data_IF_120165529188
#
_entry.id   IF_120165529188
#
_cell.length_a   1.000
_cell.length_b   1.000
_cell.length_c   1.000
_cell.angle_alpha   90.00
_cell.angle_beta   90.00
_cell.angle_gamma   90.00
#
_symmetry.space_group_name_H-M   'P 1'
#
loop_
_entity.id
_entity.type
_entity.pdbx_description
1 polymer ?
#
# COMPACT_ATOMS: atom_id res chain seq x y z
N UNK A 1 -9.52 -13.46 12.97
CA UNK A 1 -9.07 -12.41 12.36
C UNK A 1 -8.20 -12.74 11.27
N UNK A 2 -8.63 -11.67 10.12
CA UNK A 2 -7.74 -11.87 9.42
C UNK A 2 -6.92 -10.50 9.12
N UNK A 3 -5.31 -10.77 8.81
CA UNK A 3 -4.79 -9.76 8.44
C UNK A 3 -4.56 -9.48 7.45
N UNK A 4 -4.28 -8.01 7.10
CA UNK A 4 -4.80 -7.30 5.90
C UNK A 4 -2.76 -7.30 5.26
N UNK A 5 -3.48 -7.06 3.73
CA UNK A 5 -1.63 -7.03 3.20
C UNK A 5 -0.22 -6.15 4.11
N UNK A 6 -1.45 -5.18 4.40
CA UNK A 6 -0.74 -4.02 5.27
C UNK A 6 -0.03 -4.35 6.15
N UNK A 7 -0.45 -4.80 7.13
CA UNK A 7 -0.18 -5.63 8.52
C UNK A 7 1.49 -6.70 8.31
N UNK A 8 0.57 -7.62 7.10
CA UNK A 8 2.01 -8.33 6.90
C UNK A 8 3.14 -7.54 6.28
N UNK A 9 2.69 -6.74 5.60
CA UNK A 9 3.91 -5.91 4.89
C UNK A 9 4.52 -5.50 6.29
N UNK A 10 4.02 -4.64 7.35
CA UNK A 10 4.56 -3.79 8.39
C UNK A 10 5.50 -4.58 9.57
N UNK A 11 4.52 -6.13 9.63
CA UNK A 11 5.64 -7.44 10.33
C UNK A 11 6.85 -8.12 9.23
N UNK A 12 6.69 -7.46 8.55
CA UNK A 12 8.03 -8.29 7.77
C UNK A 12 8.96 -6.55 7.77
N UNK A 13 8.31 -5.62 8.34
CA UNK A 13 9.31 -4.17 8.06
C UNK A 13 9.33 -3.83 9.56
N UNK A 14 9.58 -4.75 10.34
CA UNK A 14 9.36 -4.56 12.31
C UNK A 14 8.78 -3.48 12.45
N UNK A 15 7.84 -3.09 11.81
CA UNK A 15 7.33 -1.68 12.19
C UNK A 15 5.40 -2.46 12.53
N UNK A 16 4.94 -0.99 13.05
CA UNK A 16 3.05 -1.44 13.17
C UNK A 16 2.74 -0.46 12.78
N UNK A 17 1.31 -1.05 12.13
CA UNK A 17 0.20 0.12 11.41
C UNK A 17 0.16 1.41 12.05
N UNK A 18 0.15 1.48 13.33
CA UNK A 18 0.08 3.00 14.03
C UNK A 18 1.18 3.81 13.49
N UNK A 19 2.66 3.12 12.87
CA UNK A 19 3.34 4.02 13.09
C UNK A 19 3.43 4.80 11.42
N UNK A 20 2.79 3.80 10.46
CA UNK A 20 2.40 5.06 9.23
C UNK A 20 1.40 5.84 9.20
N UNK A 21 2.42 7.35 8.96
CA UNK A 21 2.03 8.47 8.39
C UNK A 21 0.60 8.69 7.65
N UNK A 22 0.55 7.79 6.33
CA UNK A 22 0.05 8.13 5.39
C UNK A 22 -0.20 6.64 4.52
N UNK A 23 -1.25 5.99 4.29
CA UNK A 23 -1.41 4.92 3.21
C UNK A 23 -1.95 5.71 2.02
N UNK A 24 -1.00 5.46 0.87
CA UNK A 24 -1.72 5.90 -0.41
C UNK A 24 -1.88 4.30 -1.03
N UNK A 25 -3.11 4.14 -1.61
CA UNK A 25 -3.72 3.61 -2.39
C UNK A 25 -3.53 3.83 -4.10
N UNK A 26 -2.82 3.16 -4.88
CA UNK A 26 -2.64 3.45 -6.05
C UNK A 26 -2.90 2.27 -6.75
N UNK A 27 -3.08 2.87 -8.14
CA UNK A 27 -3.15 1.69 -9.51
C UNK A 27 -4.78 1.96 -9.69
N UNK A 28 -5.12 0.88 -10.09
CA UNK A 28 -6.43 0.98 -10.88
C UNK A 28 -7.47 1.13 -10.47
N UNK A 29 -7.23 0.08 -9.20
CA UNK A 29 -8.18 0.29 -7.76
C UNK A 29 -8.21 1.45 -6.86
N UNK A 30 -6.89 2.03 -6.86
CA UNK A 30 -6.90 3.48 -6.56
C UNK A 30 -8.14 4.72 -6.71
N UNK A 31 -8.50 4.38 -7.87
CA UNK A 31 -9.55 5.86 -8.52
C UNK A 31 -10.98 5.31 -8.05
N UNK A 32 -11.62 4.00 -8.10
CA UNK A 32 -12.48 3.48 -7.49
C UNK A 32 -12.85 2.87 -6.03
N UNK A 33 -12.24 2.61 -5.55
CA UNK A 33 -12.15 1.98 -4.21
C UNK A 33 -12.86 3.45 -2.98
N UNK A 34 -13.63 2.71 -2.58
CA UNK A 34 -14.39 3.27 -0.98
C UNK A 34 -13.25 3.06 0.02
N UNK A 35 -12.49 3.58 0.71
CA UNK A 35 -11.87 3.58 1.81
C UNK A 35 -12.76 3.00 3.01
N UNK A 36 -13.78 3.38 3.31
CA UNK A 36 -14.71 3.14 4.55
C UNK A 36 -14.69 1.75 4.23
N UNK A 37 -15.17 1.64 3.15
CA UNK A 37 -15.93 0.07 2.29
C UNK A 37 -14.60 -0.89 2.66
N UNK A 38 -13.48 0.17 1.95
CA UNK A 38 -12.26 -1.56 2.03
C UNK A 38 -11.88 -1.69 3.49
N UNK A 39 -11.83 -0.89 4.09
CA UNK A 39 -11.52 -0.90 5.85
C UNK A 39 -12.70 -1.90 6.34
N UNK A 40 -13.77 -1.91 6.38
CA UNK A 40 -14.90 -2.72 6.92
C UNK A 40 -14.47 -3.82 6.56
N UNK A 41 -14.06 -4.31 5.12
CA UNK A 41 -13.90 -5.98 4.49
C UNK A 41 -12.46 -6.03 4.95
N UNK A 42 -11.42 -5.78 6.00
CA UNK A 42 -10.42 -5.81 5.66
C UNK A 42 -9.39 -5.35 4.76
N UNK A 43 -9.80 -5.17 3.64
CA UNK A 43 -8.73 -4.95 2.64
C UNK A 43 -7.73 -4.08 3.32
N UNK A 44 -8.29 -3.30 4.33
CA UNK A 44 -7.05 -2.28 4.76
C UNK A 44 -7.20 -2.01 6.38
N UNK A 45 -6.04 -2.16 7.03
CA UNK A 45 -6.23 -1.66 8.60
C UNK A 45 -7.11 -0.97 9.14
N UNK A 46 -8.28 -0.94 9.18
CA UNK A 46 -9.24 0.02 10.22
C UNK A 46 -8.60 1.49 10.35
N UNK A 47 -7.72 1.20 11.20
CA UNK A 47 -6.86 2.02 12.15
C UNK A 47 -6.31 3.18 11.05
N UNK A 48 -5.90 2.52 9.88
CA UNK A 48 -5.42 3.54 8.62
C UNK A 48 -6.20 4.21 7.89
N UNK A 49 -7.91 3.79 7.92
CA UNK A 49 -9.09 4.46 7.36
C UNK A 49 -9.02 6.04 6.82
N UNK A 50 -8.66 6.76 7.90
CA UNK A 50 -8.75 8.22 8.39
C UNK A 50 -7.03 8.50 7.27
N UNK A 51 -5.92 7.95 7.65
CA UNK A 51 -5.37 8.36 6.99
C UNK A 51 -4.25 7.92 5.91
N UNK A 52 -5.71 6.94 5.01
CA UNK A 52 -5.64 6.53 3.78
C UNK A 52 -6.03 7.49 2.38
N UNK A 53 -5.41 7.36 0.78
CA UNK A 53 -5.74 8.23 0.25
C UNK A 53 -5.47 7.40 -0.99
N UNK A 54 -6.55 7.26 -1.58
CA UNK A 54 -7.16 6.68 -2.75
C UNK A 54 -5.89 7.93 -4.19
N UNK A 55 -5.02 7.83 -4.95
CA UNK A 55 -4.09 8.20 -5.53
C UNK A 55 -4.32 8.25 -6.94
N UNK A 56 -5.11 6.76 -7.68
CA UNK A 56 -5.31 6.20 -8.63
C UNK A 56 -4.11 6.12 -9.76
N UNK A 57 -3.93 6.98 -10.78
CA UNK A 57 -2.56 6.01 -11.22
C UNK A 57 -1.39 7.21 -11.10
N UNK A 58 -0.85 6.34 -9.90
CA UNK A 58 -0.45 8.00 -9.22
C UNK A 58 1.31 7.29 -10.10
N UNK A 59 1.71 6.39 -10.82
CA UNK A 59 2.60 5.93 -11.92
C UNK A 59 2.96 7.05 -13.29
N UNK A 60 1.50 7.12 -13.47
CA UNK A 60 1.52 7.65 -15.03
C UNK A 60 1.35 9.10 -14.47
N UNK A 61 1.11 10.07 -13.41
CA UNK A 61 0.88 11.03 -13.37
C UNK A 61 2.37 11.63 -12.55
N UNK A 62 3.35 10.60 -11.85
CA UNK A 62 4.82 10.88 -11.40
C UNK A 62 5.48 10.79 -12.82
N UNK A 63 5.17 9.95 -13.39
CA UNK A 63 6.17 9.80 -15.27
C UNK A 63 5.90 10.91 -15.63
N UNK A 64 4.56 11.91 -16.02
CA UNK A 64 4.10 13.18 -16.54
C UNK A 64 4.92 14.25 -15.68
N UNK A 65 5.09 14.15 -14.60
CA UNK A 65 5.73 15.16 -13.94
C UNK A 65 7.22 14.90 -13.95
N UNK A 66 7.27 14.01 -13.81
CA UNK A 66 9.26 13.82 -14.06
C UNK A 66 9.61 14.70 -15.85
N UNK A 67 9.17 14.11 -16.36
CA UNK A 67 8.97 14.89 -17.71
C UNK A 67 8.80 16.60 -18.01
N UNK A 68 8.40 17.13 -17.00
CA UNK A 68 8.18 18.20 -17.00
C UNK A 68 9.11 18.81 -16.05
N UNK A 69 9.45 18.76 -15.29
CA UNK A 69 10.00 19.43 -14.06
C UNK A 69 11.88 18.86 -13.42
N UNK A 70 12.54 19.41 -13.43
CA UNK A 70 13.96 18.68 -13.12
C UNK A 70 13.73 18.69 -11.62
N UNK A 71 13.01 19.02 -11.24
CA UNK A 71 12.59 18.97 -9.35
C UNK A 71 11.80 17.96 -9.13
N UNK A 72 11.25 18.07 -10.14
CA UNK A 72 10.15 16.64 -9.98
C UNK A 72 11.21 14.99 -9.77
N UNK A 73 11.78 15.49 -11.28
CA UNK A 73 12.90 14.14 -11.66
C UNK A 73 14.02 13.43 -10.42
N UNK A 74 14.44 14.76 -9.66
CA UNK A 74 15.32 14.93 -8.20
C UNK A 74 14.55 14.70 -7.82
N UNK A 75 13.31 14.35 -6.97
CA UNK A 75 12.71 14.13 -5.96
C UNK A 75 12.51 12.80 -6.17
N UNK A 76 11.82 12.49 -7.21
CA UNK A 76 11.75 11.04 -7.53
C UNK A 76 12.73 10.28 -7.37
N UNK A 77 14.15 10.56 -7.84
CA UNK A 77 15.64 10.22 -7.57
C UNK A 77 15.72 9.61 -6.17
N UNK A 78 15.74 10.86 -5.02
CA UNK A 78 15.74 10.94 -3.62
C UNK A 78 14.09 9.44 -3.09
N UNK A 79 13.04 9.69 -3.61
CA UNK A 79 12.86 8.71 -2.85
C UNK A 79 12.47 7.20 -3.42
N UNK A 80 13.54 7.25 -4.48
CA UNK A 80 13.55 5.73 -4.97
C UNK A 80 15.15 5.26 -4.30
N UNK A 81 15.79 6.07 -3.82
CA UNK A 81 16.36 5.40 -2.85
C UNK A 81 16.13 5.15 -1.46
N UNK A 82 15.67 5.63 -1.18
CA UNK A 82 14.94 5.45 0.58
C UNK A 82 13.87 5.06 0.25
N UNK A 83 12.93 4.60 -0.69
CA UNK A 83 11.90 3.59 -0.41
C UNK A 83 12.40 2.50 -0.21
N UNK A 84 11.73 1.58 0.76
CA UNK A 84 12.05 0.00 0.58
C UNK A 84 10.49 -0.71 -0.05
N UNK A 85 10.99 -1.95 -0.72
CA UNK A 85 9.71 -2.52 -1.42
C UNK A 85 9.82 -4.03 -0.55
N UNK A 86 8.66 -4.23 -0.22
CA UNK A 86 7.99 -5.41 0.73
C UNK A 86 7.67 -6.54 -0.43
N UNK A 87 8.57 -7.62 -0.52
CA UNK A 87 8.06 -8.29 -1.55
C UNK A 87 7.31 -9.43 -0.40
N UNK A 88 6.13 -9.30 -0.83
CA UNK A 88 5.18 -10.41 0.08
C UNK A 88 4.98 -11.64 -0.66
N UNK A 89 5.10 -11.74 -2.25
CA UNK A 89 5.19 -12.68 -2.90
C UNK A 89 5.86 -14.24 -2.84
N UNK A 90 6.82 -13.99 -2.17
CA UNK A 90 8.09 -15.08 -1.88
C UNK A 90 8.23 -15.22 0.03
N UNK A 91 7.50 -14.54 0.57
CA UNK A 91 7.07 -14.63 2.09
C UNK A 91 6.18 -15.68 2.32
N UNK A 92 7.11 -16.96 3.13
CA UNK A 92 5.94 -18.20 3.38
C UNK A 92 4.82 -17.75 3.87
N UNK A 93 5.24 -16.44 5.45
CA UNK A 93 4.02 -16.56 6.03
C UNK A 93 2.39 -15.83 5.30
N UNK A 94 2.90 -15.00 4.09
CA UNK A 94 2.08 -14.33 3.21
C UNK A 94 1.24 -15.20 2.58
N UNK A 95 2.20 -16.53 2.13
CA UNK A 95 1.41 -17.69 1.18
C UNK A 95 0.66 -18.40 1.82
N UNK A 96 0.74 -18.46 3.16
CA UNK A 96 0.39 -19.18 4.27
C UNK A 96 -1.37 -18.42 4.81
N UNK A 97 -1.35 -17.11 4.65
CA UNK A 97 -2.32 -16.90 4.90
C UNK A 97 -3.19 -16.53 3.97
N UNK A 98 -2.55 -16.35 2.77
CA UNK A 98 -3.06 -15.91 1.47
C UNK A 98 -4.08 -17.13 1.02
N UNK A 99 -3.70 -18.41 1.50
CA UNK A 99 -4.18 -19.98 1.03
C UNK A 99 -5.44 -19.93 2.53
N UNK A 100 -5.58 -19.39 3.28
CA UNK A 100 -6.24 -19.84 4.54
C UNK A 100 -7.22 -18.49 3.98
N UNK A 101 -6.89 -17.50 3.87
CA UNK A 101 -8.31 -16.69 3.54
C UNK A 101 -9.06 -16.23 2.58
N UNK A 102 -8.50 -17.93 1.34
CA UNK A 102 -9.56 -18.09 0.19
C UNK A 102 -10.34 -19.51 0.53
N UNK A 103 -9.83 -19.51 2.17
CA UNK A 103 -11.28 -20.44 2.42
C UNK A 103 -12.17 -19.89 3.37
N UNK A 104 -13.55 -19.21 2.99
CA UNK A 104 -14.62 -18.72 3.27
C UNK A 104 -15.23 -19.63 4.15
N UNK A 105 -15.81 -19.41 5.55
CA UNK A 105 -16.61 -19.91 5.98
C UNK A 105 -17.66 -18.56 6.50
#
# INVERSE_FOLDING_TARGET
ETETICELACNLDDMTPEEIGTLYIAGGFGSFINVKSAAKISLIPPALAPRAKAIGNAAGAGASMALLSTRAREAAARIARTAETVELSTDPYFMEKYVDCMMFE
#
